data_IF_867836524319
#
_entry.id   IF_867836524319
#
_cell.length_a   1.000
_cell.length_b   1.000
_cell.length_c   1.000
_cell.angle_alpha   90.00
_cell.angle_beta   90.00
_cell.angle_gamma   90.00
#
_symmetry.space_group_name_H-M   'P 1'
#
loop_
_entity.id
_entity.type
_entity.pdbx_description
1 polymer ?
#
# COMPACT_ATOMS: atom_id res chain seq x y z
N UNK A 1 68.62 19.59 -5.35
CA UNK A 1 68.11 18.65 -6.30
C UNK A 1 66.64 17.31 -5.56
N UNK A 2 65.99 17.28 -5.77
CA UNK A 2 64.55 16.68 -4.94
C UNK A 2 65.09 15.26 -5.11
N UNK A 3 64.73 13.96 -4.55
CA UNK A 3 64.72 13.04 -4.33
C UNK A 3 62.93 12.15 -4.53
N UNK A 4 62.56 12.44 -5.87
CA UNK A 4 61.35 11.88 -5.97
C UNK A 4 61.63 10.38 -5.93
N UNK A 5 60.79 10.27 -4.37
CA UNK A 5 60.83 8.77 -4.15
C UNK A 5 59.38 8.28 -5.11
N UNK A 6 59.48 7.57 -5.71
CA UNK A 6 58.09 7.03 -6.56
C UNK A 6 58.22 5.59 -6.58
N UNK A 7 57.33 5.16 -5.52
CA UNK A 7 56.85 3.79 -4.72
C UNK A 7 56.29 3.75 -5.67
N UNK A 8 56.52 2.67 -7.28
CA UNK A 8 56.07 1.60 -7.83
C UNK A 8 55.83 0.60 -7.15
N UNK A 9 54.33 0.36 -6.78
CA UNK A 9 53.71 -0.92 -6.56
C UNK A 9 54.17 -2.14 -7.18
N UNK A 10 55.04 -2.91 -7.40
CA UNK A 10 55.65 -3.76 -8.12
C UNK A 10 54.28 -4.91 -8.39
N UNK A 11 54.54 -5.44 -9.69
CA UNK A 11 53.57 -5.92 -10.27
C UNK A 11 52.59 -6.69 -9.77
N UNK A 12 50.74 -6.16 -9.45
CA UNK A 12 49.76 -6.14 -9.00
C UNK A 12 48.81 -7.70 -9.46
N UNK A 13 50.33 -8.92 -9.13
CA UNK A 13 49.64 -10.33 -8.76
C UNK A 13 48.97 -10.26 -7.58
N UNK A 14 48.35 -9.51 -7.06
CA UNK A 14 47.36 -9.24 -5.60
C UNK A 14 46.48 -9.57 -6.21
N UNK A 15 46.03 -11.49 -5.93
CA UNK A 15 44.81 -11.73 -6.17
C UNK A 15 43.75 -10.60 -5.53
N UNK A 16 42.76 -10.22 -6.53
CA UNK A 16 41.87 -8.95 -5.76
C UNK A 16 40.95 -10.13 -4.79
N UNK A 17 40.93 -9.13 -3.41
CA UNK A 17 40.41 -9.45 -2.45
C UNK A 17 38.28 -10.55 -2.44
N UNK A 18 38.73 -11.32 -1.92
CA UNK A 18 37.53 -12.01 -2.89
C UNK A 18 36.27 -11.70 -2.79
N UNK A 19 35.74 -11.88 -3.68
CA UNK A 19 34.38 -10.83 -4.13
C UNK A 19 32.81 -10.95 -2.79
N UNK A 20 33.31 -12.35 -2.19
CA UNK A 20 32.42 -12.52 -1.01
C UNK A 20 32.89 -11.14 0.30
N UNK A 21 34.10 -10.42 0.17
CA UNK A 21 34.23 -9.69 0.85
C UNK A 21 33.66 -8.50 1.06
N UNK A 22 33.09 -8.31 -0.01
CA UNK A 22 32.14 -6.64 -0.31
C UNK A 22 30.82 -7.63 0.05
N UNK A 23 30.43 -8.53 0.00
CA UNK A 23 29.23 -8.67 -0.77
C UNK A 23 27.89 -8.24 0.80
N UNK A 24 26.62 -7.78 0.17
CA UNK A 24 26.14 -7.48 1.23
C UNK A 24 25.28 -8.40 1.95
N UNK A 25 25.99 -7.85 3.16
CA UNK A 25 25.15 -9.07 4.53
C UNK A 25 23.66 -9.06 4.44
N UNK A 26 22.88 -10.32 4.47
CA UNK A 26 21.46 -10.23 4.17
C UNK A 26 20.86 -9.55 5.53
N UNK A 27 19.79 -8.80 5.41
CA UNK A 27 19.32 -8.59 6.51
C UNK A 27 17.78 -8.71 6.51
N UNK A 28 17.37 -9.65 7.47
CA UNK A 28 16.17 -10.19 7.05
C UNK A 28 14.94 -9.78 7.96
N UNK A 29 15.76 -8.73 8.86
CA UNK A 29 14.86 -7.69 9.94
C UNK A 29 13.81 -6.75 9.28
N UNK A 30 14.68 -6.25 8.59
CA UNK A 30 13.96 -5.03 7.65
C UNK A 30 12.66 -5.75 6.97
N UNK A 31 12.86 -6.48 6.10
CA UNK A 31 11.47 -7.16 5.37
C UNK A 31 10.55 -7.92 6.33
N UNK A 32 10.73 -8.24 7.30
CA UNK A 32 10.13 -8.77 8.13
C UNK A 32 9.24 -7.85 9.05
N UNK A 33 9.29 -6.80 9.44
CA UNK A 33 9.24 -5.49 10.13
C UNK A 33 8.15 -4.83 8.79
N UNK A 34 8.47 -4.64 7.26
CA UNK A 34 7.79 -4.25 6.05
C UNK A 34 6.39 -5.20 6.27
N UNK A 35 7.00 -6.48 6.27
CA UNK A 35 5.66 -7.73 5.98
C UNK A 35 4.78 -7.37 6.83
N UNK A 36 4.93 -6.77 8.57
CA UNK A 36 3.75 -7.17 9.47
C UNK A 36 2.96 -5.60 8.87
N UNK A 37 3.69 -4.89 8.86
CA UNK A 37 3.20 -3.20 8.35
C UNK A 37 1.73 -3.51 7.21
N UNK A 38 2.31 -4.07 6.18
CA UNK A 38 2.06 -4.43 5.08
C UNK A 38 0.42 -5.23 5.64
N UNK A 39 0.40 -6.29 6.47
CA UNK A 39 -0.29 -7.16 7.23
C UNK A 39 -1.27 -6.83 7.36
N UNK A 40 -1.09 -5.65 8.30
CA UNK A 40 -1.85 -4.94 8.68
C UNK A 40 -2.44 -3.79 7.80
N UNK A 41 -2.02 -3.34 7.18
CA UNK A 41 -2.52 -2.19 5.90
C UNK A 41 -3.67 -3.18 5.11
N UNK A 42 -3.03 -4.44 5.08
CA UNK A 42 -4.25 -5.28 4.22
C UNK A 42 -5.39 -5.59 5.22
N UNK A 43 -5.31 -5.66 6.00
CA UNK A 43 -6.43 -5.54 6.85
C UNK A 43 -7.50 -4.73 6.64
N UNK A 44 -7.28 -3.35 7.09
CA UNK A 44 -7.74 -2.61 6.98
C UNK A 44 -8.35 -2.07 5.59
N UNK A 45 -7.90 -2.51 4.38
CA UNK A 45 -7.97 -2.22 2.90
C UNK A 45 -9.43 -3.20 2.46
N UNK A 46 -8.91 -4.54 3.38
CA UNK A 46 -9.97 -5.78 3.59
C UNK A 46 -11.62 -5.30 3.83
N UNK A 47 -11.40 -4.50 4.81
CA UNK A 47 -12.64 -3.75 5.87
C UNK A 47 -13.05 -2.89 5.12
N UNK A 48 -12.45 -1.67 4.71
CA UNK A 48 -12.91 -0.62 3.97
C UNK A 48 -13.88 -1.04 2.71
N UNK A 49 -12.94 -2.27 1.99
CA UNK A 49 -13.46 -2.60 0.96
C UNK A 49 -14.83 -3.20 0.69
N UNK A 50 -14.95 -4.04 1.80
CA UNK A 50 -16.45 -4.73 2.21
C UNK A 50 -17.18 -3.86 2.73
N UNK A 51 -17.08 -2.86 3.07
CA UNK A 51 -18.23 -1.69 3.69
C UNK A 51 -18.14 -1.39 2.01
N UNK A 52 -17.67 -1.01 1.23
CA UNK A 52 -18.04 -0.43 -0.05
C UNK A 52 -18.96 -1.47 -0.84
N UNK A 53 -18.66 -2.45 -0.81
CA UNK A 53 -18.80 -3.85 -1.60
C UNK A 53 -20.86 -3.77 -0.93
N UNK A 54 -20.52 -3.78 0.22
CA UNK A 54 -22.14 -4.00 0.88
C UNK A 54 -23.16 -2.30 0.44
N UNK A 55 -22.34 -1.17 0.60
CA UNK A 55 -22.97 0.09 0.17
C UNK A 55 -23.10 -0.07 -1.68
N UNK A 56 -22.19 -0.65 -2.32
CA UNK A 56 -22.63 -0.99 -3.98
C UNK A 56 -24.07 -1.69 -4.23
N UNK A 57 -24.45 -2.49 -3.30
CA UNK A 57 -25.07 -3.40 -2.84
C UNK A 57 -26.37 -3.19 -2.38
N UNK A 58 -26.67 -2.22 -1.52
CA UNK A 58 -27.60 -1.55 -0.75
C UNK A 58 -28.28 -0.67 -1.62
N UNK A 59 -29.55 -0.62 -1.45
CA UNK A 59 -30.72 0.45 -1.77
C UNK A 59 -30.67 1.64 -1.31
N UNK A 60 -30.77 1.32 0.10
CA UNK A 60 -30.53 2.71 0.87
C UNK A 60 -29.08 2.48 1.71
N UNK A 61 -28.33 3.81 2.46
CA UNK A 61 -27.46 3.82 3.30
C UNK A 61 -27.98 3.65 4.57
N UNK A 62 -27.60 2.74 5.52
CA UNK A 62 -28.18 2.36 6.66
C UNK A 62 -28.31 3.66 7.66
N UNK A 63 -29.46 3.62 8.10
CA UNK A 63 -30.21 4.70 9.03
C UNK A 63 -28.84 4.63 10.25
N UNK A 64 -28.55 3.51 10.82
CA UNK A 64 -27.59 3.87 12.06
C UNK A 64 -26.32 4.58 11.71
N UNK A 65 -25.31 4.07 10.67
CA UNK A 65 -24.60 5.14 9.97
C UNK A 65 -24.80 6.03 9.70
N UNK A 66 -25.98 6.56 8.87
CA UNK A 66 -26.12 7.93 8.45
C UNK A 66 -26.35 8.97 9.24
N UNK A 67 -27.39 8.73 10.33
CA UNK A 67 -27.47 9.27 11.59
C UNK A 67 -26.19 9.87 12.33
N UNK A 68 -25.28 8.63 12.06
CA UNK A 68 -23.65 9.12 12.83
C UNK A 68 -23.10 10.05 11.93
N UNK A 69 -23.18 10.02 10.73
CA UNK A 69 -22.81 10.78 9.81
C UNK A 69 -23.53 12.38 9.47
N UNK A 70 -24.82 12.24 10.15
CA UNK A 70 -25.44 13.57 9.71
C UNK A 70 -25.40 14.43 11.47
N UNK A 71 -25.09 13.98 12.05
CA UNK A 71 -24.69 14.56 13.74
C UNK A 71 -23.64 15.23 13.38
N UNK A 72 -22.51 13.86 13.03
CA UNK A 72 -20.98 14.55 12.68
C UNK A 72 -21.43 16.20 11.79
N UNK A 73 -21.77 16.10 10.74
CA UNK A 73 -21.94 17.56 10.07
C UNK A 73 -22.74 18.28 10.85
N UNK A 74 -23.55 17.83 11.04
CA UNK A 74 -24.62 19.54 12.10
C UNK A 74 -24.06 19.93 13.21
N UNK A 75 -22.87 18.99 13.87
CA UNK A 75 -21.36 19.66 15.06
C UNK A 75 -20.76 20.67 14.18
N UNK A 76 -20.66 20.71 12.59
CA UNK A 76 -19.65 21.20 12.27
C UNK A 76 -20.59 22.41 11.38
N UNK A 77 -21.38 22.74 12.24
CA UNK A 77 -23.05 23.85 11.02
C UNK A 77 -22.59 23.23 9.45
N UNK A 78 -22.98 22.19 9.47
CA UNK A 78 -23.08 21.88 7.72
C UNK A 78 -24.48 20.99 8.29
N UNK A 79 -25.50 21.85 7.24
CA UNK A 79 -27.08 21.00 7.71
C UNK A 79 -27.08 20.47 6.05
N UNK A 80 -27.23 19.24 6.34
CA UNK A 80 -27.61 18.33 4.94
C UNK A 80 -28.91 17.28 5.62
N UNK A 81 -29.74 17.77 4.89
CA UNK A 81 -30.94 16.70 4.97
C UNK A 81 -30.16 14.96 4.59
N UNK A 82 -31.43 14.41 5.44
CA UNK A 82 -31.37 12.79 5.14
C UNK A 82 -31.76 12.32 3.78
N UNK A 83 -32.74 13.33 3.33
CA UNK A 83 -32.85 13.07 1.73
C UNK A 83 -31.74 12.99 1.19
N UNK A 84 -31.13 14.64 0.92
CA UNK A 84 -29.89 14.92 0.12
C UNK A 84 -28.83 14.04 0.47
N UNK A 85 -28.73 13.25 1.06
CA UNK A 85 -27.31 12.02 1.94
C UNK A 85 -27.74 11.05 0.84
N UNK A 86 -29.11 10.91 1.15
CA UNK A 86 -29.79 9.55 0.35
C UNK A 86 -29.21 9.46 -1.22
N UNK A 87 -29.99 10.53 -1.70
CA UNK A 87 -29.22 11.11 -3.08
C UNK A 87 -27.93 10.56 -3.77
N UNK A 88 -27.71 11.28 -2.82
CA UNK A 88 -25.56 11.37 -3.00
C UNK A 88 -25.26 10.08 -3.24
N UNK A 89 -25.66 9.16 -2.15
CA UNK A 89 -25.17 7.65 -2.07
C UNK A 89 -26.35 6.74 -3.09
N UNK A 90 -26.90 7.39 -3.83
CA UNK A 90 -27.88 6.18 -5.28
C UNK A 90 -26.81 6.96 -6.30
N UNK A 91 -26.50 8.16 -6.25
CA UNK A 91 -25.53 8.71 -7.87
C UNK A 91 -24.57 8.08 -7.55
N UNK A 92 -23.93 7.46 -6.29
CA UNK A 92 -22.22 6.95 -5.80
C UNK A 92 -22.32 5.30 -6.37
N UNK A 93 -23.68 5.21 -6.10
CA UNK A 93 -23.85 3.40 -6.40
C UNK A 93 -23.93 3.65 -7.95
N UNK A 94 -24.79 4.12 -8.49
CA UNK A 94 -24.82 4.30 -9.93
C UNK A 94 -23.98 4.46 -10.65
N UNK A 95 -23.20 5.39 -10.71
CA UNK A 95 -21.66 5.73 -10.84
C UNK A 95 -20.90 4.69 -10.94
N UNK A 96 -20.89 3.52 -9.99
CA UNK A 96 -20.50 2.60 -9.56
C UNK A 96 -18.94 3.14 -9.18
N UNK A 97 -18.63 3.88 -8.08
CA UNK A 97 -17.62 4.54 -7.37
C UNK A 97 -17.63 3.45 -6.06
N UNK A 98 -18.52 2.84 -5.37
CA UNK A 98 -18.55 1.94 -4.52
C UNK A 98 -17.84 0.90 -5.22
N UNK A 99 -18.40 0.08 -6.25
CA UNK A 99 -17.89 -0.93 -6.72
C UNK A 99 -16.38 -0.93 -7.17
N UNK A 100 -15.45 0.40 -7.63
CA UNK A 100 -14.56 0.24 -8.13
C UNK A 100 -13.69 0.66 -7.03
N UNK A 101 -14.44 1.28 -5.91
CA UNK A 101 -13.58 1.73 -4.74
C UNK A 101 -13.15 -0.01 -3.96
N UNK A 102 -14.36 -0.97 -3.47
CA UNK A 102 -14.54 -2.17 -2.73
C UNK A 102 -14.43 -3.05 -3.58
N UNK A 103 -13.99 -3.06 -4.85
CA UNK A 103 -13.44 -4.80 -5.45
C UNK A 103 -12.25 -4.14 -5.58
N UNK A 104 -11.53 -2.87 -5.81
CA UNK A 104 -9.92 -2.60 -5.80
C UNK A 104 -9.74 -3.21 -4.84
N UNK A 105 -9.98 -2.68 -3.37
CA UNK A 105 -9.44 -2.37 -2.34
C UNK A 105 -9.45 -3.84 -1.77
N UNK A 106 -10.35 -4.84 -2.31
CA UNK A 106 -10.75 -6.18 -1.65
C UNK A 106 -9.39 -6.80 -2.36
N UNK A 107 -9.99 -6.96 -3.79
CA UNK A 107 -9.11 -7.77 -4.47
C UNK A 107 -7.17 -7.66 -4.30
N UNK A 108 -6.82 -6.24 -4.35
CA UNK A 108 -5.60 -5.46 -3.52
C UNK A 108 -5.31 -5.87 -2.40
N UNK A 109 -6.32 -5.78 -1.36
CA UNK A 109 -6.11 -6.33 0.08
C UNK A 109 -5.41 -8.14 0.49
N UNK A 110 -6.35 -8.83 -0.35
CA UNK A 110 -5.83 -10.10 -0.68
C UNK A 110 -4.61 -10.40 -1.35
N UNK A 111 -3.91 -9.49 -2.34
CA UNK A 111 -3.35 -9.68 -2.90
C UNK A 111 -1.69 -9.32 -1.69
N UNK A 112 -2.07 -8.19 -1.05
CA UNK A 112 -0.91 -7.92 -0.41
C UNK A 112 -0.79 -8.59 0.86
N UNK A 113 -2.15 -8.89 1.31
CA UNK A 113 -1.78 -9.91 2.93
C UNK A 113 -1.32 -11.24 2.27
N UNK A 114 -1.69 -11.65 1.47
CA UNK A 114 -0.94 -13.13 0.83
C UNK A 114 0.50 -12.74 0.80
N UNK A 115 0.60 -11.58 0.06
CA UNK A 115 2.09 -10.97 -0.49
C UNK A 115 2.91 -10.93 0.73
N UNK A 116 2.48 -10.39 1.99
CA UNK A 116 2.74 -9.72 3.49
C UNK A 116 3.17 -11.13 3.95
N UNK A 117 2.57 -12.32 4.28
CA UNK A 117 2.91 -13.27 4.45
C UNK A 117 3.96 -14.06 3.87
N UNK A 118 3.90 -14.26 2.58
CA UNK A 118 4.83 -14.50 1.79
C UNK A 118 6.74 -13.68 2.14
N UNK A 119 6.33 -12.64 2.25
CA UNK A 119 7.23 -11.58 2.61
C UNK A 119 7.89 -11.63 3.88
N UNK A 120 7.16 -11.87 4.84
CA UNK A 120 7.67 -12.55 6.42
C UNK A 120 8.67 -13.50 5.92
N UNK A 121 8.33 -14.79 5.31
CA UNK A 121 8.87 -15.84 5.13
C UNK A 121 9.59 -15.81 3.91
N UNK A 122 10.56 -14.35 4.01
CA UNK A 122 11.72 -14.17 3.39
C UNK A 122 11.38 -14.51 1.49
N UNK A 123 10.21 -14.25 0.51
CA UNK A 123 10.05 -14.82 -0.10
C UNK A 123 9.49 -14.25 -1.03
N UNK A 124 10.71 -13.62 -2.64
CA UNK A 124 10.52 -12.88 -3.29
C UNK A 124 8.96 -12.63 -3.91
N UNK A 125 8.02 -13.65 -3.95
CA UNK A 125 6.65 -13.71 -4.66
C UNK A 125 5.86 -12.92 -3.99
N UNK A 126 6.51 -12.51 -2.16
CA UNK A 126 5.57 -11.65 -1.42
C UNK A 126 5.84 -10.23 -1.86
N UNK A 127 6.94 -9.79 -2.56
CA UNK A 127 7.17 -8.37 -2.72
C UNK A 127 6.55 -8.38 -3.68
N UNK A 128 6.44 -9.13 -4.88
CA UNK A 128 5.51 -8.82 -6.36
C UNK A 128 3.70 -8.55 -5.91
N UNK A 129 3.80 -9.84 -5.44
CA UNK A 129 2.06 -9.94 -4.79
C UNK A 129 1.85 -8.94 -4.39
N UNK A 130 2.54 -8.30 -2.88
CA UNK A 130 2.36 -7.00 -1.94
C UNK A 130 2.14 -5.81 -3.59
N UNK A 131 3.40 -5.72 -3.70
CA UNK A 131 3.29 -4.60 -5.18
C UNK A 131 2.35 -4.46 -5.92
N UNK A 132 1.78 -5.16 -6.75
CA UNK A 132 0.41 -5.86 -7.70
C UNK A 132 -0.49 -5.70 -6.79
N UNK A 133 -0.84 -5.85 -5.48
CA UNK A 133 -2.21 -5.44 -4.91
C UNK A 133 -1.96 -4.33 -4.35
N UNK A 134 -1.05 -3.51 -3.86
CA UNK A 134 -0.76 -2.38 -3.21
C UNK A 134 -1.01 -1.15 -4.69
N UNK A 135 -0.57 -1.51 -5.69
CA UNK A 135 -1.15 -0.52 -6.82
C UNK A 135 -2.54 -1.04 -7.38
N UNK A 136 -3.05 -1.87 -7.28
CA UNK A 136 -4.47 -2.21 -7.67
C UNK A 136 -5.18 -1.30 -6.70
N UNK A 137 -5.41 -1.60 -5.64
CA UNK A 137 -6.01 -0.98 -4.28
C UNK A 137 -5.41 0.59 -4.59
N UNK A 138 -3.99 1.51 -5.04
CA UNK A 138 -4.28 2.72 -5.07
C UNK A 138 -4.99 3.64 -6.29
N UNK A 139 -4.73 2.15 -7.62
CA UNK A 139 -5.64 3.06 -8.57
C UNK A 139 -7.33 2.73 -8.55
N UNK A 140 -7.23 1.97 -7.86
CA UNK A 140 -8.48 1.73 -7.98
C UNK A 140 -9.45 2.05 -6.20
N UNK A 141 -8.81 2.11 -5.14
CA UNK A 141 -9.21 2.80 -3.97
C UNK A 141 -9.35 4.44 -3.99
N UNK A 142 -7.97 4.73 -4.85
CA UNK A 142 -8.16 6.05 -4.54
C UNK A 142 -8.62 6.50 -6.07
N UNK A 143 -8.79 5.48 -7.11
CA UNK A 143 -10.07 6.49 -8.25
C UNK A 143 -11.74 6.07 -8.10
N UNK A 144 -12.20 5.34 -7.24
CA UNK A 144 -13.17 4.91 -6.61
C UNK A 144 -13.80 6.38 -5.72
N UNK A 145 -12.79 6.78 -4.89
CA UNK A 145 -12.86 8.13 -3.83
C UNK A 145 -13.27 9.31 -4.86
N UNK A 146 -12.14 9.06 -5.79
CA UNK A 146 -12.41 10.92 -6.39
C UNK A 146 -13.59 10.65 -7.38
N UNK A 147 -14.01 9.41 -7.74
CA UNK A 147 -15.24 9.51 -8.30
C UNK A 147 -16.47 9.79 -7.36
N UNK A 148 -16.46 9.43 -6.29
CA UNK A 148 -17.26 10.16 -5.22
C UNK A 148 -17.34 11.71 -4.47
N UNK A 149 -16.13 12.07 -4.95
CA UNK A 149 -15.89 13.17 -4.82
C UNK A 149 -16.66 14.48 -6.39
N UNK A 150 -16.80 13.35 -7.33
CA UNK A 150 -17.04 14.08 -8.25
C UNK A 150 -18.76 14.24 -8.16
N UNK A 151 -19.40 13.22 -7.61
CA UNK A 151 -20.48 13.15 -6.90
C UNK A 151 -20.34 14.18 -6.24
N UNK A 152 -20.40 14.43 -5.08
CA UNK A 152 -20.51 15.18 -3.75
C UNK A 152 -20.32 16.65 -4.50
N UNK A 153 -19.57 16.98 -5.62
CA UNK A 153 -19.65 18.39 -5.74
C UNK A 153 -20.72 18.93 -7.02
N UNK A 154 -21.40 18.23 -7.40
CA UNK A 154 -22.62 18.23 -8.34
C UNK A 154 -23.66 17.98 -7.21
N UNK A 155 -24.02 17.44 -6.22
CA UNK A 155 -24.69 17.28 -5.38
C UNK A 155 -24.63 18.18 -3.87
N UNK A 156 -23.62 17.84 -3.06
CA UNK A 156 -23.36 18.59 -1.94
C UNK A 156 -22.89 19.60 -1.23
N UNK A 157 -23.56 20.19 -0.58
CA UNK A 157 -22.42 22.09 -0.12
C UNK A 157 -21.09 21.46 0.01
N UNK A 158 -20.35 22.56 -0.57
CA UNK A 158 -18.92 22.36 -0.26
C UNK A 158 -18.22 21.67 0.35
N UNK A 159 -18.68 22.60 1.55
CA UNK A 159 -18.02 21.88 2.88
C UNK A 159 -17.89 20.05 2.73
N UNK A 160 -18.82 19.34 3.18
CA UNK A 160 -18.86 18.11 2.37
C UNK A 160 -17.79 17.38 1.32
N UNK A 161 -18.11 18.18 0.04
CA UNK A 161 -17.16 17.76 -1.25
C UNK A 161 -15.90 17.83 -0.62
N UNK A 162 -15.24 19.17 0.23
CA UNK A 162 -13.92 19.15 1.06
C UNK A 162 -14.02 18.22 1.88
N UNK A 163 -14.45 17.59 3.16
CA UNK A 163 -14.70 16.22 3.23
C UNK A 163 -14.19 15.22 2.58
N UNK A 164 -14.93 14.97 1.83
CA UNK A 164 -14.77 13.88 0.66
C UNK A 164 -13.72 13.73 -0.06
N UNK A 165 -13.17 15.08 -0.18
CA UNK A 165 -11.81 14.95 -1.14
C UNK A 165 -10.48 14.72 0.03
N UNK A 166 -10.68 15.30 1.11
CA UNK A 166 -9.60 15.08 2.22
C UNK A 166 -9.52 13.72 2.37
N UNK A 167 -10.71 12.85 2.48
CA UNK A 167 -10.75 11.59 2.46
C UNK A 167 -10.09 10.50 1.26
N UNK A 168 -10.40 11.17 0.23
CA UNK A 168 -9.79 10.91 -1.07
C UNK A 168 -7.95 10.91 -0.87
N UNK A 169 -7.71 11.83 -0.19
CA UNK A 169 -6.62 12.65 -0.37
C UNK A 169 -5.56 11.40 0.71
N UNK A 170 -6.49 11.48 2.09
CA UNK A 170 -5.97 10.31 3.07
C UNK A 170 -5.63 8.53 2.36
N UNK A 171 -6.93 8.44 1.51
CA UNK A 171 -6.85 6.84 0.57
C UNK A 171 -5.80 6.72 0.04
N UNK A 172 -5.30 7.87 -0.59
CA UNK A 172 -4.04 7.82 -1.44
C UNK A 172 -3.05 7.75 -1.71
N UNK A 173 -2.98 8.62 -0.43
CA UNK A 173 -1.31 8.49 0.50
C UNK A 173 -1.05 7.30 1.24
N UNK A 174 -2.40 6.65 2.01
CA UNK A 174 -2.25 5.28 3.03
C UNK A 174 -1.75 4.26 2.08
N UNK A 175 -2.67 4.27 0.17
CA UNK A 175 -2.33 3.29 -0.35
C UNK A 175 -0.59 3.74 -1.02
N UNK A 176 0.11 4.86 -1.64
CA UNK A 176 0.99 5.03 -2.03
C UNK A 176 2.10 4.55 -0.71
N UNK A 177 1.94 4.66 0.36
CA UNK A 177 2.62 4.17 1.56
C UNK A 177 2.90 2.68 1.15
N UNK A 178 1.58 2.14 1.19
CA UNK A 178 1.69 0.55 1.20
C UNK A 178 3.21 0.00 -0.49
N UNK A 179 2.35 0.70 -1.49
CA UNK A 179 3.22 0.60 -2.85
C UNK A 179 4.81 1.13 -1.97
N UNK A 180 5.13 1.70 -1.49
CA UNK A 180 6.15 2.53 -1.15
C UNK A 180 7.08 1.53 -0.53
N UNK A 181 6.35 0.96 0.96
CA UNK A 181 6.65 -0.31 1.70
C UNK A 181 6.75 -1.53 0.94
N UNK A 182 5.90 -2.42 0.42
CA UNK A 182 6.26 -2.98 -0.53
C UNK A 182 7.13 -3.12 -1.87
N UNK A 183 8.02 -2.06 -2.26
CA UNK A 183 8.99 -1.61 -3.32
C UNK A 183 10.45 -1.80 -2.64
N UNK A 184 10.14 -1.05 -1.04
CA UNK A 184 11.42 -1.11 -0.19
C UNK A 184 12.33 -2.38 -0.43
N UNK A 185 12.02 -3.37 -0.33
CA UNK A 185 12.85 -4.75 0.19
C UNK A 185 13.47 -5.06 -1.50
N UNK A 186 13.72 -4.19 -2.34
CA UNK A 186 14.14 -4.23 -3.37
C UNK A 186 15.35 -3.18 -4.04
N UNK A 187 15.19 -1.95 -3.46
CA UNK A 187 15.86 -1.13 -3.48
C UNK A 187 16.80 -1.40 -2.19
N UNK A 188 16.94 -1.77 -1.12
CA UNK A 188 18.14 -2.24 0.34
C UNK A 188 18.81 -3.84 -0.83
N UNK A 189 20.00 -3.25 -1.57
CA UNK A 189 20.78 -4.88 -1.83
C UNK A 189 20.57 -5.68 -0.42
N UNK A 190 20.63 -5.13 0.73
CA UNK A 190 20.72 -6.16 1.51
C UNK A 190 19.89 -6.65 2.33
N UNK A 191 18.50 -6.31 1.97
CA UNK A 191 17.27 -6.49 2.01
C UNK A 191 16.97 -7.93 1.16
N UNK A 192 17.08 -7.61 -0.13
CA UNK A 192 17.13 -8.18 -1.27
C UNK A 192 17.88 -9.26 -1.26
N UNK A 193 19.24 -9.54 -0.97
CA UNK A 193 19.75 -10.50 -0.43
C UNK A 193 19.45 -11.76 0.16
N UNK A 194 18.39 -10.88 1.43
CA UNK A 194 17.77 -12.17 2.22
C UNK A 194 16.63 -12.24 1.46
N UNK A 195 16.02 -11.78 0.53
CA UNK A 195 14.81 -12.79 -0.49
C UNK A 195 15.80 -13.95 -1.13
N UNK A 196 15.40 -14.67 -1.17
CA UNK A 196 15.63 -16.15 -1.77
C UNK A 196 17.10 -16.33 -1.19
N UNK A 197 17.71 -16.53 0.08
CA UNK A 197 18.33 -17.23 0.74
C UNK A 197 18.18 -19.10 0.79
N UNK A 198 18.85 -18.96 -0.39
CA UNK A 198 18.97 -20.61 -0.27
C UNK A 198 19.97 -21.56 0.23
N UNK A 199 19.85 -22.34 1.13
CA UNK A 199 20.72 -22.91 2.13
C UNK A 199 21.31 -23.95 0.80
N UNK A 200 23.11 -23.56 0.64
CA UNK A 200 24.02 -24.29 0.09
C UNK A 200 24.58 -25.23 1.53
N UNK A 201 24.09 -26.26 1.45
CA UNK A 201 24.56 -27.82 2.24
C UNK A 201 26.04 -27.74 1.74
N UNK A 202 26.91 -26.88 2.80
CA UNK A 202 28.50 -27.70 2.43
C UNK A 202 28.52 -28.92 3.06
N UNK A 203 28.73 -30.38 2.31
CA UNK A 203 28.93 -31.11 3.00
C UNK A 203 30.30 -31.52 2.74
N UNK A 204 30.88 -30.96 4.19
CA UNK A 204 32.32 -32.11 4.25
C UNK A 204 32.43 -33.31 4.12
N UNK A 205 32.97 -33.54 3.07
CA UNK A 205 33.20 -35.20 2.60
C UNK A 205 34.57 -34.92 3.84
N UNK A 206 34.50 -35.79 4.50
CA UNK A 206 35.09 -36.75 5.76
C UNK A 206 36.45 -37.51 5.18
#
# INVERSE_FOLDING_TARGET
MNDDVSIRMKDDDGLAPPASLFAPRPDKKGPKTIAILLIMGSILMLLVGWGDVQNSMADDFPDADLDAILENYQNQEINITEEEYQEYHDEVRDDGAYSVRGYSLLIGGVLVLSGGFLLFRLNMLGVKLSLAGSSIGLLGGFGGTWMMVQVSDKMLPKEVTTITELMSYLCGVCMLMCVALAFLPLLNASARAALNESVTLVNEEE
#
